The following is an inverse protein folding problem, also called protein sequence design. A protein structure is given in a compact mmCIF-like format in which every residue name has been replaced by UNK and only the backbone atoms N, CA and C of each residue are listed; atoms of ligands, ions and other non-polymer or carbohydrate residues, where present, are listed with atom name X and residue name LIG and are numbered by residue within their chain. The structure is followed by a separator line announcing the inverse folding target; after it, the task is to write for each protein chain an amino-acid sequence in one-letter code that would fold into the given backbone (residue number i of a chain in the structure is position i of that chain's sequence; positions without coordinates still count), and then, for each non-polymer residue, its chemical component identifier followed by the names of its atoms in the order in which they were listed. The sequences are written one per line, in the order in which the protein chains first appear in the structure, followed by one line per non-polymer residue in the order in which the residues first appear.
data_IF_948871682678
#
_entry.id   IF_948871682678
#
_cell.length_a   1.000
_cell.length_b   1.000
_cell.length_c   1.000
_cell.angle_alpha   90.00
_cell.angle_beta   90.00
_cell.angle_gamma   90.00
#
_symmetry.space_group_name_H-M   'P 1'
#
loop_
_entity.id
_entity.type
_entity.pdbx_description
1 polymer ?
#
# COMPACT_ATOMS: atom_id res chain seq x y z
N UNK A 1 4.32 -3.99 -23.28
CA UNK A 1 3.17 -2.86 -23.54
C UNK A 1 2.65 -3.67 -24.95
N UNK A 2 1.54 -3.27 -25.37
CA UNK A 2 1.15 -3.66 -26.16
C UNK A 2 0.43 -2.43 -27.24
N UNK A 3 0.31 -1.70 -28.05
CA UNK A 3 -0.62 -0.44 -28.80
C UNK A 3 -0.98 -1.18 -30.23
N UNK A 4 -2.18 -1.25 -30.79
CA UNK A 4 -3.35 -1.39 -31.64
C UNK A 4 -3.57 -0.27 -31.96
N UNK A 5 -3.34 0.06 -33.38
CA UNK A 5 -3.32 1.19 -33.54
C UNK A 5 -3.95 2.53 -33.40
N UNK A 6 -2.82 2.81 -32.37
CA UNK A 6 -2.75 4.36 -31.42
C UNK A 6 -4.00 4.60 -30.92
N UNK A 7 -4.79 3.23 -30.68
CA UNK A 7 -6.26 3.69 -29.94
C UNK A 7 -6.18 3.04 -28.95
N UNK A 8 -5.65 1.37 -29.10
CA UNK A 8 -6.01 0.54 -27.68
C UNK A 8 -4.37 0.33 -26.69
N UNK A 9 -3.78 0.36 -26.02
CA UNK A 9 -3.07 -0.17 -25.31
C UNK A 9 -3.53 -0.66 -24.24
N UNK A 10 -2.34 -1.91 -24.37
CA UNK A 10 -2.36 -2.72 -23.45
C UNK A 10 -0.60 -2.99 -22.75
N UNK A 11 -0.53 -3.33 -21.14
CA UNK A 11 0.82 -3.40 -20.39
C UNK A 11 0.37 -4.71 -19.65
N UNK A 12 0.88 -5.27 -19.18
CA UNK A 12 1.27 -6.40 -18.29
C UNK A 12 3.04 -6.18 -17.53
N UNK A 13 3.27 -6.01 -16.04
CA UNK A 13 3.89 -6.17 -15.73
C UNK A 13 3.93 -7.34 -14.71
N UNK A 14 5.45 -8.01 -14.18
CA UNK A 14 5.34 -9.21 -13.67
C UNK A 14 6.81 -8.99 -12.94
N UNK A 15 6.40 -8.75 -11.59
CA UNK A 15 7.64 -8.47 -10.48
C UNK A 15 7.61 -9.92 -9.87
N UNK A 16 8.79 -10.29 -9.26
CA UNK A 16 9.03 -11.60 -8.64
C UNK A 16 10.41 -11.01 -7.73
N UNK A 17 10.01 -10.83 -6.52
CA UNK A 17 10.95 -10.41 -5.64
C UNK A 17 11.36 -11.20 -4.37
N UNK A 18 12.69 -11.93 -3.80
CA UNK A 18 12.80 -12.32 -2.93
C UNK A 18 13.33 -11.86 -1.79
N UNK A 19 13.15 -11.70 -0.36
CA UNK A 19 13.49 -11.69 0.68
C UNK A 19 13.93 -11.92 1.78
N UNK A 20 15.12 -12.06 2.26
CA UNK A 20 16.06 -12.72 3.49
C UNK A 20 14.95 -12.69 5.10
N UNK A 21 14.34 -11.25 4.95
CA UNK A 21 13.51 -11.37 6.35
C UNK A 21 12.28 -12.16 6.92
N UNK A 22 13.10 -13.08 5.73
CA UNK A 22 11.10 -14.30 6.03
C UNK A 22 11.79 -15.48 5.80
N UNK A 23 11.17 -16.50 6.40
CA UNK A 23 11.70 -17.44 6.86
C UNK A 23 11.19 -18.26 5.54
N UNK A 24 12.04 -19.94 5.29
CA UNK A 24 11.78 -20.61 3.64
C UNK A 24 10.86 -20.67 3.70
N UNK A 25 10.20 -20.36 2.57
CA UNK A 25 8.85 -20.99 2.20
C UNK A 25 8.04 -19.31 1.95
N UNK A 26 8.43 -18.15 2.48
CA UNK A 26 7.87 -17.15 2.50
C UNK A 26 8.68 -16.05 1.86
N UNK A 27 10.15 -16.29 1.66
CA UNK A 27 10.82 -15.62 0.76
C UNK A 27 10.43 -14.54 -0.42
N UNK A 28 10.17 -15.59 -1.22
CA UNK A 28 9.59 -15.43 -2.36
C UNK A 28 8.23 -14.15 -3.25
N UNK A 29 7.61 -13.04 -2.83
CA UNK A 29 6.56 -12.47 -3.53
C UNK A 29 6.42 -12.54 -4.86
N UNK A 30 5.37 -12.97 -5.68
CA UNK A 30 4.81 -12.97 -6.99
C UNK A 30 3.70 -11.42 -7.28
N UNK A 31 3.95 -10.60 -7.82
CA UNK A 31 3.51 -8.88 -7.71
C UNK A 31 2.99 -9.02 -9.40
N UNK A 32 1.95 -9.45 -9.79
CA UNK A 32 1.67 -9.17 -10.87
C UNK A 32 0.77 -7.38 -10.98
N UNK A 33 1.22 -7.22 -12.51
CA UNK A 33 0.63 -5.55 -12.48
C UNK A 33 -0.49 -5.50 -13.87
N UNK A 34 -1.29 -5.01 -14.65
CA UNK A 34 -1.69 -4.78 -15.66
C UNK A 34 -2.40 -3.80 -16.23
N UNK A 35 -2.60 -2.75 -17.05
CA UNK A 35 -2.86 -1.96 -17.26
C UNK A 35 -3.57 -2.05 -18.94
N UNK A 36 -4.52 -0.74 -18.51
CA UNK A 36 -5.46 -0.57 -20.17
C UNK A 36 -5.49 0.90 -20.70
N UNK A 37 -5.17 1.03 -21.81
CA UNK A 37 -5.77 2.55 -22.17
C UNK A 37 -6.79 2.53 -23.58
N UNK A 38 -7.25 3.26 -23.62
CA UNK A 38 -8.41 3.60 -24.77
C UNK A 38 -8.23 4.84 -25.20
N UNK A 39 -7.73 5.36 -26.23
CA UNK A 39 -7.47 6.75 -26.69
C UNK A 39 -9.21 6.95 -27.89
N UNK A 40 -10.23 6.92 -27.37
CA UNK A 40 -11.45 7.49 -27.42
C UNK A 40 -11.24 8.33 -28.90
N UNK A 41 -10.56 9.36 -29.19
CA UNK A 41 -10.50 10.44 -29.69
C UNK A 41 -10.04 10.48 -31.12
N UNK A 42 -9.29 8.87 -31.22
CA UNK A 42 -8.97 8.18 -32.74
C UNK A 42 -9.67 7.36 -32.99
N UNK A 43 -10.91 7.54 -32.46
CA UNK A 43 -12.36 6.36 -32.56
C UNK A 43 -12.74 6.88 -33.95
N UNK A 44 -13.09 6.32 -35.49
CA UNK A 44 -13.73 7.10 -36.12
C UNK A 44 -15.08 7.67 -36.40
N UNK A 45 -16.00 7.55 -35.22
CA UNK A 45 -17.20 7.88 -34.60
C UNK A 45 -16.55 9.18 -34.08
N UNK A 46 -15.82 9.36 -33.01
CA UNK A 46 -15.51 10.46 -32.56
C UNK A 46 -15.05 11.61 -33.78
N UNK A 47 -14.54 11.74 -34.67
CA UNK A 47 -14.35 12.68 -35.52
C UNK A 47 -15.02 13.66 -35.80
N UNK A 48 -16.19 14.14 -35.73
CA UNK A 48 -17.12 15.29 -35.62
C UNK A 48 -16.42 16.10 -34.16
N UNK A 49 -15.87 15.17 -33.35
CA UNK A 49 -16.10 15.93 -31.89
C UNK A 49 -14.44 16.65 -31.74
N UNK A 50 -13.73 16.34 -32.49
CA UNK A 50 -11.86 16.75 -32.60
C UNK A 50 -12.02 18.02 -32.50
N UNK A 51 -12.93 18.81 -33.23
CA UNK A 51 -12.96 20.65 -33.29
C UNK A 51 -12.73 20.62 -32.08
N UNK A 52 -13.46 20.18 -30.88
CA UNK A 52 -12.87 20.52 -29.39
C UNK A 52 -12.67 19.96 -28.41
N UNK A 53 -12.43 18.86 -28.76
CA UNK A 53 -11.88 17.93 -27.91
C UNK A 53 -10.59 17.21 -28.68
N UNK A 54 -9.32 17.77 -28.25
CA UNK A 54 -8.10 17.15 -29.38
C UNK A 54 -7.98 16.05 -28.45
N UNK A 55 -7.77 15.46 -27.36
CA UNK A 55 -7.71 13.75 -26.94
C UNK A 55 -8.65 13.47 -25.74
N UNK A 56 -9.18 12.73 -25.92
CA UNK A 56 -9.81 11.86 -25.19
C UNK A 56 -9.32 10.50 -24.80
N UNK A 57 -8.73 10.35 -23.56
CA UNK A 57 -8.19 8.82 -23.33
C UNK A 57 -8.59 8.45 -22.43
N UNK A 58 -9.04 6.86 -22.11
CA UNK A 58 -9.54 6.61 -20.76
C UNK A 58 -8.42 5.28 -20.59
N UNK A 59 -8.05 5.43 -19.32
CA UNK A 59 -6.97 4.16 -18.79
C UNK A 59 -7.55 4.00 -17.30
N UNK A 60 -7.31 2.30 -17.22
CA UNK A 60 -7.68 1.48 -16.00
C UNK A 60 -6.34 0.82 -15.96
N UNK A 61 -5.94 0.91 -14.71
CA UNK A 61 -4.96 -0.47 -14.09
C UNK A 61 -5.04 -0.76 -12.79
N UNK A 62 -4.78 -2.43 -12.48
CA UNK A 62 -4.56 -2.76 -11.73
C UNK A 62 -3.12 -3.99 -11.44
N UNK A 63 -2.95 -3.52 -9.82
CA UNK A 63 -1.73 -4.14 -9.45
C UNK A 63 -1.08 -4.45 -7.95
N UNK A 64 -0.19 -4.98 -8.00
CA UNK A 64 0.27 -5.59 -6.46
C UNK A 64 1.79 -5.26 -6.19
N UNK A 65 1.96 -4.56 -5.02
CA UNK A 65 3.43 -4.58 -4.79
C UNK A 65 3.71 -4.97 -3.60
N UNK A 66 4.85 -5.54 -3.27
CA UNK A 66 5.25 -5.87 -1.92
C UNK A 66 6.02 -5.27 -1.00
N UNK A 67 5.83 -5.36 0.45
CA UNK A 67 7.24 -4.57 0.85
C UNK A 67 7.23 -5.83 2.06
N UNK A 68 8.59 -5.89 2.37
CA UNK A 68 9.11 -6.19 3.07
C UNK A 68 9.62 -5.98 4.20
N UNK A 69 9.58 -5.03 4.42
CA UNK A 69 9.84 -3.56 6.14
C UNK A 69 8.93 -4.44 7.33
N UNK A 70 9.71 -5.21 8.07
CA UNK A 70 9.25 -5.88 9.38
C UNK A 70 9.18 -4.83 10.99
N UNK A 71 8.85 -3.28 10.21
CA UNK A 71 9.05 -2.17 10.94
C UNK A 71 10.07 -2.45 12.04
N UNK A 72 10.57 -1.12 12.35
CA UNK A 72 11.28 -0.61 13.46
C UNK A 72 13.08 -1.00 13.59
N UNK A 73 13.45 -1.56 11.90
CA UNK A 73 14.73 -1.89 11.68
C UNK A 73 15.10 -3.47 12.75
N UNK A 74 13.72 -4.23 12.47
CA UNK A 74 13.37 -5.60 12.73
C UNK A 74 14.25 -6.60 11.41
N UNK A 75 15.16 -7.59 11.85
CA UNK A 75 14.89 -8.55 11.12
C UNK A 75 14.83 -10.06 11.45
N UNK A 76 14.61 -10.83 10.35
CA UNK A 76 14.57 -12.23 11.15
C UNK A 76 14.05 -13.28 12.00
N UNK A 77 13.14 -12.21 12.05
CA UNK A 77 11.52 -12.32 13.35
C UNK A 77 10.93 -13.85 13.05
N UNK A 78 11.59 -14.90 12.24
CA UNK A 78 11.32 -15.96 12.16
C UNK A 78 12.28 -16.82 13.03
N UNK A 79 13.27 -16.23 13.95
CA UNK A 79 14.16 -17.03 14.50
C UNK A 79 13.72 -16.02 16.26
N UNK A 80 13.50 -16.80 17.02
CA UNK A 80 13.62 -16.47 18.00
C UNK A 80 14.80 -15.55 19.13
N UNK A 81 14.62 -14.44 19.72
CA UNK A 81 15.45 -13.63 20.53
C UNK A 81 15.99 -14.17 22.15
N UNK A 82 17.03 -14.03 22.28
CA UNK A 82 17.10 -14.91 23.76
C UNK A 82 17.81 -13.27 24.46
N UNK A 83 17.44 -13.22 25.53
CA UNK A 83 17.59 -11.87 26.29
C UNK A 83 18.10 -11.92 27.35
N UNK A 84 19.02 -11.74 28.50
CA UNK A 84 19.01 -11.15 30.00
C UNK A 84 18.12 -11.50 30.45
N UNK A 85 17.61 -12.33 31.68
CA UNK A 85 16.47 -12.02 32.65
C UNK A 85 16.54 -11.97 34.25
N UNK A 86 15.66 -11.73 34.79
CA UNK A 86 16.11 -12.14 36.31
C UNK A 86 16.33 -13.73 36.70
N UNK A 87 17.75 -13.32 37.56
CA UNK A 87 18.13 -14.45 38.15
C UNK A 87 17.77 -14.78 39.58
N UNK A 88 18.49 -15.49 40.46
CA UNK A 88 18.40 -15.94 41.57
C UNK A 88 19.24 -15.91 42.12
N UNK A 89 19.10 -16.00 43.76
CA UNK A 89 20.45 -16.43 44.06
C UNK A 89 20.39 -17.54 44.88
N UNK A 90 21.85 -18.08 44.80
CA UNK A 90 22.31 -19.62 45.33
C UNK A 90 22.92 -19.93 46.23
N UNK A 91 22.73 -20.89 46.78
CA UNK A 91 23.74 -21.33 47.95
C UNK A 91 24.04 -20.70 49.68
N UNK A 92 24.76 -20.96 50.30
CA UNK A 92 24.43 -19.90 51.55
C UNK A 92 25.55 -18.71 51.38
N UNK A 93 26.38 -18.79 50.35
CA UNK A 93 26.56 -17.50 49.90
C UNK A 93 26.11 -16.72 49.19
N UNK A 94 24.99 -16.72 48.91
CA UNK A 94 24.25 -15.60 48.34
C UNK A 94 24.52 -15.11 47.15
N UNK A 95 24.65 -16.24 46.04
CA UNK A 95 25.66 -15.91 44.48
C UNK A 95 24.45 -15.28 43.72
N UNK A 96 24.53 -14.60 43.73
CA UNK A 96 23.33 -14.12 42.00
C UNK A 96 24.21 -14.40 41.06
N UNK A 97 23.01 -15.38 40.32
CA UNK A 97 23.16 -16.05 38.96
C UNK A 97 22.23 -15.64 38.02
N UNK A 98 22.75 -14.85 36.75
CA UNK A 98 21.78 -13.82 35.94
C UNK A 98 21.01 -15.21 35.30
N UNK A 99 19.44 -15.09 35.14
CA UNK A 99 18.43 -16.24 34.06
C UNK A 99 18.68 -15.45 32.79
N UNK A 100 18.33 -16.17 31.94
CA UNK A 100 17.90 -15.96 30.61
C UNK A 100 16.22 -16.52 30.35
N UNK A 101 15.86 -15.42 29.13
CA UNK A 101 14.36 -15.48 29.05
C UNK A 101 14.53 -15.14 27.12
N UNK A 102 13.10 -16.06 27.00
CA UNK A 102 12.80 -15.91 25.19
C UNK A 102 12.23 -14.07 25.21
N UNK A 103 13.08 -13.37 24.55
CA UNK A 103 12.93 -11.71 24.71
C UNK A 103 11.88 -11.71 23.12
N UNK A 104 11.84 -11.84 22.05
CA UNK A 104 11.10 -12.44 20.95
C UNK A 104 10.58 -13.67 20.80
N UNK A 105 9.36 -14.02 20.50
CA UNK A 105 8.74 -15.03 19.51
C UNK A 105 9.47 -15.45 18.61
N UNK A 106 9.27 -16.78 17.95
CA UNK A 106 9.82 -16.53 16.84
C UNK A 106 8.84 -16.36 16.03
N UNK A 107 7.97 -16.08 14.84
CA UNK A 107 7.50 -16.33 14.40
C UNK A 107 7.26 -16.82 12.58
N UNK A 108 7.46 -17.99 12.02
CA UNK A 108 7.60 -18.50 10.65
C UNK A 108 7.11 -17.84 9.70
N UNK A 109 5.74 -17.73 10.22
CA UNK A 109 4.98 -17.50 9.02
C UNK A 109 4.27 -16.02 8.55
N UNK A 110 5.61 -15.22 9.17
CA UNK A 110 5.50 -13.83 8.52
C UNK A 110 6.16 -14.03 6.76
N UNK A 111 5.52 -12.76 6.23
CA UNK A 111 5.94 -13.02 4.61
C UNK A 111 5.39 -11.75 4.45
N UNK A 112 5.09 -10.93 3.07
CA UNK A 112 5.32 -9.43 2.65
C UNK A 112 3.66 -9.02 2.75
N UNK A 113 3.71 -7.58 2.79
CA UNK A 113 2.78 -7.11 3.37
C UNK A 113 2.17 -6.98 1.41
N UNK A 114 1.49 -6.61 1.48
CA UNK A 114 0.79 -7.00 0.00
C UNK A 114 0.07 -5.50 -0.67
N UNK A 115 0.18 -4.96 -1.30
CA UNK A 115 -0.78 -3.61 -1.41
C UNK A 115 -1.12 -4.14 -2.85
N UNK A 116 -2.71 -3.51 -2.92
CA UNK A 116 -3.60 -3.73 -4.28
C UNK A 116 -3.86 -2.63 -4.43
N UNK A 117 -3.12 -2.10 -5.90
CA UNK A 117 -3.93 -0.76 -6.02
C UNK A 117 -4.52 -1.03 -7.25
N UNK A 118 -5.51 0.04 -7.31
CA UNK A 118 -6.31 -0.14 -8.89
C UNK A 118 -6.38 1.31 -8.95
N UNK A 119 -6.62 1.87 -10.70
CA UNK A 119 -6.27 3.22 -10.60
C UNK A 119 -7.37 3.37 -11.98
N UNK A 120 -8.54 4.21 -12.11
CA UNK A 120 -9.23 4.44 -12.90
C UNK A 120 -9.27 6.17 -13.70
N UNK A 121 -8.82 6.42 -14.48
CA UNK A 121 -8.89 7.96 -15.05
C UNK A 121 -8.58 8.16 -16.37
N UNK A 122 -9.05 9.27 -16.43
CA UNK A 122 -9.52 9.88 -18.17
C UNK A 122 -7.96 11.46 -18.16
N UNK A 123 -7.70 11.24 -19.32
CA UNK A 123 -7.32 12.18 -19.69
C UNK A 123 -7.72 13.05 -21.01
N UNK A 124 -8.46 14.71 -20.93
CA UNK A 124 -9.13 15.47 -21.97
C UNK A 124 -7.94 16.82 -21.68
N UNK A 125 -7.75 16.96 -23.59
CA UNK A 125 -7.32 18.01 -23.81
C UNK A 125 -8.72 19.09 -24.93
N UNK A 126 -8.47 20.31 -24.38
CA UNK A 126 -9.79 20.88 -25.15
C UNK A 126 -9.20 21.87 -25.71
N UNK A 127 -9.36 22.78 -27.10
CA UNK A 127 -9.20 23.73 -27.65
C UNK A 127 -7.92 23.59 -27.75
N UNK A 128 -6.82 22.65 -27.93
CA UNK A 128 -5.75 22.87 -27.88
C UNK A 128 -5.05 23.95 -27.10
N UNK A 129 -5.76 24.16 -25.54
CA UNK A 129 -5.74 25.17 -24.69
C UNK A 129 -5.22 24.25 -23.17
N UNK A 130 -6.64 23.57 -23.04
CA UNK A 130 -6.92 23.14 -21.91
C UNK A 130 -6.31 21.70 -21.79
N UNK A 131 -5.74 21.08 -20.72
CA UNK A 131 -5.58 19.49 -20.41
C UNK A 131 -6.22 19.43 -18.88
N UNK A 132 -6.83 17.93 -18.87
CA UNK A 132 -7.72 17.96 -17.69
C UNK A 132 -7.16 16.53 -17.45
N UNK A 133 -6.22 16.27 -16.39
CA UNK A 133 -6.51 14.59 -16.06
C UNK A 133 -7.08 14.33 -14.68
N UNK A 134 -7.81 13.44 -14.86
CA UNK A 134 -8.69 13.01 -13.61
C UNK A 134 -8.30 11.55 -13.37
N UNK A 135 -7.95 11.07 -12.31
CA UNK A 135 -7.67 9.40 -11.60
C UNK A 135 -8.48 9.09 -10.07
N UNK A 136 -9.19 8.17 -9.97
CA UNK A 136 -9.73 7.72 -9.10
C UNK A 136 -8.55 6.71 -8.85
N UNK A 137 -8.33 6.63 -7.29
CA UNK A 137 -7.56 5.21 -6.72
C UNK A 137 -8.22 4.50 -5.95
N UNK A 138 -7.74 3.45 -5.83
CA UNK A 138 -8.24 2.61 -4.73
C UNK A 138 -6.97 1.41 -4.24
N UNK A 139 -6.63 1.48 -3.33
CA UNK A 139 -5.52 1.03 -2.80
C UNK A 139 -6.24 0.17 -1.50
N UNK A 140 -5.82 -1.23 -1.56
CA UNK A 140 -5.95 -2.22 -0.32
C UNK A 140 -4.68 -3.17 0.04
N UNK A 141 -4.45 -2.40 1.45
CA UNK A 141 -2.66 -3.26 1.87
C UNK A 141 -3.74 -4.51 3.41
N UNK A 142 -2.92 -5.96 2.54
CA UNK A 142 -3.00 -6.46 3.64
C UNK A 142 -1.69 -7.40 4.03
N UNK A 143 -1.91 -8.17 5.35
CA UNK A 143 -0.42 -8.41 5.72
C UNK A 143 0.73 -7.53 6.54
N UNK A 144 -0.30 -6.33 7.21
CA UNK A 144 0.44 -5.17 7.67
C UNK A 144 0.97 -5.47 8.90
N UNK A 145 2.56 -5.75 9.43
CA UNK A 145 3.15 -6.25 10.16
C UNK A 145 2.78 -5.19 11.48
N UNK A 146 1.95 -6.14 12.40
CA UNK A 146 1.74 -5.33 13.59
C UNK A 146 2.42 -6.59 14.89
N UNK A 147 2.22 -6.09 15.87
CA UNK A 147 2.03 -6.45 17.22
C UNK A 147 1.01 -7.07 17.48
N UNK A 148 0.67 -8.13 17.98
CA UNK A 148 -0.64 -8.40 18.30
C UNK A 148 -1.13 -8.12 19.72
N UNK A 149 -2.68 -7.58 19.32
CA UNK A 149 -3.23 -7.33 20.59
C UNK A 149 -4.62 -7.52 21.10
N UNK A 150 -5.09 -8.82 20.67
CA UNK A 150 -5.92 -9.85 20.69
C UNK A 150 -5.81 -10.85 21.22
N UNK A 151 -4.48 -11.07 21.94
CA UNK A 151 -4.06 -12.01 22.49
C UNK A 151 -4.30 -11.89 24.28
N UNK A 152 -4.70 -12.24 25.05
CA UNK A 152 -5.73 -12.55 25.89
C UNK A 152 -3.99 -12.43 27.51
N UNK A 153 -4.07 -11.15 28.23
CA UNK A 153 -2.96 -11.08 29.02
C UNK A 153 -2.41 -12.49 29.90
N UNK A 154 -3.96 -13.89 29.86
CA UNK A 154 -3.96 -14.97 31.00
C UNK A 154 -2.78 -16.12 30.10
N UNK A 155 -2.86 -15.59 28.78
CA UNK A 155 -1.26 -16.83 27.70
C UNK A 155 0.04 -16.70 28.51
N UNK A 156 0.02 -15.83 29.01
CA UNK A 156 1.58 -15.49 30.37
C UNK A 156 2.60 -15.06 29.39
N UNK A 157 2.57 -14.54 28.46
CA UNK A 157 3.48 -13.88 27.19
C UNK A 157 3.72 -12.75 27.57
N UNK A 158 5.35 -12.40 27.79
CA UNK A 158 6.06 -11.30 28.45
C UNK A 158 5.79 -10.38 27.32
N UNK A 159 6.42 -10.68 25.93
CA UNK A 159 6.14 -9.87 25.09
C UNK A 159 5.02 -10.29 23.50
N UNK A 160 4.09 -9.49 23.51
CA UNK A 160 3.32 -9.83 22.38
C UNK A 160 4.24 -10.20 21.03
N UNK A 161 3.47 -11.14 20.11
CA UNK A 161 4.23 -11.58 19.08
C UNK A 161 3.83 -10.52 17.80
N UNK A 162 4.59 -10.13 17.10
CA UNK A 162 4.09 -10.03 15.65
C UNK A 162 3.28 -10.88 14.60
N UNK A 163 2.56 -10.15 13.61
CA UNK A 163 2.27 -11.06 12.72
C UNK A 163 1.63 -10.07 11.44
N UNK A 164 1.64 -10.81 10.53
CA UNK A 164 1.04 -10.25 9.40
C UNK A 164 -0.70 -9.93 9.29
N UNK A 165 -1.05 -9.18 10.36
CA UNK A 165 -2.38 -9.31 10.42
C UNK A 165 -3.36 -8.15 10.20
N UNK A 166 -2.48 -7.13 10.35
CA UNK A 166 -2.86 -5.72 9.70
C UNK A 166 -3.26 -5.11 8.32
N UNK A 167 -4.60 -4.84 8.27
CA UNK A 167 -5.21 -4.20 6.75
C UNK A 167 -5.78 -3.12 6.94
N UNK A 168 -5.39 -2.17 5.40
CA UNK A 168 -5.79 -1.22 5.34
C UNK A 168 -6.39 -0.75 4.06
N UNK A 169 -7.28 0.12 4.42
CA UNK A 169 -7.64 0.96 2.85
C UNK A 169 -7.58 2.22 2.54
N UNK A 170 -6.97 2.32 1.10
CA UNK A 170 -6.94 4.31 0.80
C UNK A 170 -7.49 4.20 -0.32
N UNK A 171 -8.36 5.40 -0.20
CA UNK A 171 -9.12 5.59 -1.84
C UNK A 171 -9.16 7.09 -1.79
N UNK A 172 -9.39 7.68 -2.84
CA UNK A 172 -9.47 9.31 -3.45
C UNK A 172 -9.34 9.35 -4.78
N UNK A 173 -9.50 10.65 -5.19
CA UNK A 173 -9.17 11.34 -6.66
C UNK A 173 -7.99 12.15 -6.26
N UNK A 174 -7.44 12.15 -7.27
CA UNK A 174 -6.09 13.27 -8.12
C UNK A 174 -6.55 14.06 -9.28
N UNK A 175 -6.38 14.72 -9.64
CA UNK A 175 -6.47 16.05 -10.51
C UNK A 175 -5.83 16.37 -11.02
N UNK A 176 -5.19 17.02 -12.00
CA UNK A 176 -4.72 18.10 -12.69
C UNK A 176 -5.04 19.04 -13.83
N UNK A 177 -5.32 20.28 -13.90
CA UNK A 177 -5.87 21.07 -14.76
C UNK A 177 -4.79 22.20 -15.51
N UNK A 178 -3.90 21.76 -16.81
CA UNK A 178 -3.15 22.97 -16.91
C UNK A 178 -4.32 23.75 -17.97
N UNK A 179 -3.79 25.02 -18.26
CA UNK A 179 -4.47 25.84 -19.21
C UNK A 179 -3.26 26.38 -19.96
N UNK A 180 -2.80 26.36 -21.35
CA UNK A 180 -1.64 27.29 -21.84
C UNK A 180 -1.80 27.87 -22.79
N UNK A 181 -1.81 29.20 -23.35
CA UNK A 181 -2.67 29.78 -24.51
C UNK A 181 -1.40 30.96 -24.86
N UNK A 182 -1.04 31.00 -26.15
CA UNK A 182 -0.95 32.39 -26.77
C UNK A 182 -1.93 33.08 -27.65
N UNK A 183 -1.71 34.50 -26.90
CA UNK A 183 -2.20 35.52 -27.29
C UNK A 183 -1.73 36.21 -27.93
N UNK A 184 -1.13 36.71 -29.23
CA UNK A 184 -0.34 36.98 -29.95
C UNK A 184 0.96 36.89 -29.56
N UNK A 185 2.06 38.32 -28.82
CA UNK A 185 2.89 38.38 -28.30
C UNK A 185 3.22 37.35 -26.52
N UNK A 186 1.56 37.27 -26.21
CA UNK A 186 1.73 36.83 -24.85
C UNK A 186 1.72 35.18 -24.91
N UNK A 187 2.19 34.49 -24.17
CA UNK A 187 1.91 33.03 -23.37
C UNK A 187 1.43 33.58 -21.98
N UNK A 188 0.27 32.97 -21.99
CA UNK A 188 -0.46 32.37 -20.77
C UNK A 188 -0.10 30.93 -20.51
N UNK A 189 0.48 30.74 -19.56
CA UNK A 189 0.46 29.12 -18.41
C UNK A 189 -0.09 28.87 -17.26
N UNK A 190 -1.31 28.36 -16.71
CA UNK A 190 -1.39 27.96 -15.59
C UNK A 190 -1.86 26.36 -15.24
N UNK A 191 -1.60 26.15 -13.89
CA UNK A 191 -1.45 24.84 -13.76
C UNK A 191 -2.17 24.79 -12.45
N UNK A 192 -3.25 24.01 -11.98
CA UNK A 192 -4.04 23.39 -10.96
C UNK A 192 -3.63 21.97 -10.47
N UNK A 193 -4.11 21.55 -9.55
CA UNK A 193 -3.48 20.29 -8.86
C UNK A 193 -4.88 19.76 -7.90
N UNK A 194 -5.38 19.00 -7.57
CA UNK A 194 -6.38 18.98 -6.70
C UNK A 194 -5.90 17.06 -6.25
N UNK A 195 -6.03 17.08 -4.57
CA UNK A 195 -5.88 15.56 -4.53
C UNK A 195 -6.90 15.55 -3.17
N UNK A 196 -7.56 14.71 -3.34
CA UNK A 196 -8.73 13.93 -1.91
C UNK A 196 -8.11 12.65 -1.61
N UNK A 197 -8.30 12.31 -0.35
CA UNK A 197 -7.80 11.05 -0.15
C UNK A 197 -8.43 11.00 0.99
N UNK A 198 -8.63 9.85 1.26
CA UNK A 198 -9.20 9.27 2.69
C UNK A 198 -9.19 7.39 2.73
N UNK A 199 -7.90 7.82 3.86
CA UNK A 199 -7.81 6.05 4.40
C UNK A 199 -8.66 5.33 5.39
N UNK A 200 -8.52 4.42 5.63
CA UNK A 200 -9.71 3.40 6.18
C UNK A 200 -8.70 2.47 7.14
N UNK A 201 -8.40 2.14 8.36
CA UNK A 201 -7.88 1.02 9.37
C UNK A 201 -9.32 0.36 9.12
N UNK A 202 -8.75 -1.23 8.56
CA UNK A 202 -9.79 -2.03 8.47
C UNK A 202 -9.69 -3.04 9.57
N UNK A 203 -8.50 -3.79 10.05
CA UNK A 203 -8.35 -4.13 10.36
C UNK A 203 -6.45 -4.29 11.46
N UNK A 204 -6.80 -4.41 12.87
CA UNK A 204 -5.37 -3.98 13.00
C UNK A 204 -4.85 -4.83 14.84
N UNK A 205 -5.70 -5.72 14.38
CA UNK A 205 -5.74 -7.16 15.59
C UNK A 205 -5.79 -6.35 17.64
N UNK A 206 -6.43 -5.62 17.14
CA UNK A 206 -7.28 -4.77 18.60
C UNK A 206 -8.37 -5.76 19.01
N UNK A 207 -7.94 -6.05 20.75
CA UNK A 207 -9.55 -6.92 20.78
C UNK A 207 -10.70 -6.11 20.96
N UNK A 208 -12.01 -7.22 21.22
CA UNK A 208 -13.12 -6.39 21.05
C UNK A 208 -12.99 -5.57 21.85
N UNK A 209 -13.48 -4.62 22.25
CA UNK A 209 -13.55 -3.54 23.39
C UNK A 209 -15.43 -3.06 23.86
N UNK A 210 -15.46 -3.31 24.94
CA UNK A 210 -16.99 -3.08 25.37
C UNK A 210 -17.22 -1.78 24.63
N UNK A 211 -16.18 -0.85 25.20
CA UNK A 211 -16.94 0.64 24.78
C UNK A 211 -16.71 0.82 23.04
N UNK A 212 -17.49 1.33 22.61
CA UNK A 212 -17.56 1.01 21.30
C UNK A 212 -16.33 2.48 20.65
N UNK A 213 -16.21 3.42 21.49
CA UNK A 213 -15.47 4.27 20.98
C UNK A 213 -13.72 4.08 20.51
N UNK A 214 -13.58 3.10 21.47
CA UNK A 214 -11.60 2.78 21.81
C UNK A 214 -11.89 1.87 20.40
N UNK A 215 -12.50 1.44 19.28
CA UNK A 215 -12.69 0.67 18.51
C UNK A 215 -11.80 1.63 17.49
N UNK A 216 -10.68 1.08 17.29
CA UNK A 216 -10.03 1.76 15.35
C UNK A 216 -10.48 0.81 14.39
N UNK A 217 -11.08 0.08 14.08
CA UNK A 217 -11.34 -0.67 13.25
C UNK A 217 -12.64 0.23 12.39
N UNK A 218 -12.40 0.56 11.00
CA UNK A 218 -13.28 1.31 10.20
C UNK A 218 -13.11 2.81 10.43
N UNK A 219 -11.95 3.04 11.18
CA UNK A 219 -12.13 4.74 11.43
C UNK A 219 -11.05 5.15 10.53
N UNK A 220 -10.64 6.23 10.41
CA UNK A 220 -9.57 7.19 9.77
C UNK A 220 -8.05 6.65 10.43
N UNK A 221 -7.18 6.36 9.65
CA UNK A 221 -5.87 6.53 10.85
C UNK A 221 -5.22 7.92 10.39
N UNK A 222 -5.14 8.80 11.70
CA UNK A 222 -4.12 9.75 11.50
C UNK A 222 -5.16 11.07 12.35
#
# INVERSE_FOLDING_TARGET
TYAFNDTYFGEVNIGYNGSENFARGHRFGFFPAGAIGWMVSNEKWFQPLTKVVDMLKLKASIGQSGNDEIGGGRRFVYLPTIVGAYGTYWGTSHSYTGGTAVGEYANEDVSWEVSTKTNVGFELSLFNALRLQADYFYERRKGIFVQRQSLPDYVGVSTMPWSNVGKMQNQGIDATLEFDKSFGEFFLSARGTFTYARNKQIDNDQPDYIDKYRNRNGQKYG
#
